data_IF_523059718155
#
_entry.id   IF_523059718155
#
_cell.length_a   1.000
_cell.length_b   1.000
_cell.length_c   1.000
_cell.angle_alpha   90.00
_cell.angle_beta   90.00
_cell.angle_gamma   90.00
#
_symmetry.space_group_name_H-M   'P 1'
#
loop_
_entity.id
_entity.type
_entity.pdbx_description
1 polymer ?
#
# COMPACT_ATOMS: atom_id res chain seq x y z
N UNK A 1 -2.50 20.53 -13.72
CA UNK A 1 -1.71 19.29 -13.57
C UNK A 1 -2.45 18.38 -13.97
N UNK A 2 -4.24 18.28 -13.86
CA UNK A 2 -4.87 17.22 -14.32
C UNK A 2 -6.24 17.58 -15.30
N UNK A 3 -6.57 16.58 -16.33
CA UNK A 3 -7.52 17.21 -16.94
C UNK A 3 -9.25 16.66 -15.61
N UNK A 4 -9.62 17.22 -15.93
CA UNK A 4 -10.92 16.60 -15.09
C UNK A 4 -11.98 15.43 -16.28
N UNK A 5 -12.67 14.40 -15.32
CA UNK A 5 -12.69 13.26 -16.20
C UNK A 5 -14.46 13.90 -16.58
N UNK A 6 -14.43 13.47 -17.79
CA UNK A 6 -15.83 14.34 -18.83
C UNK A 6 -15.47 15.29 -19.48
N UNK A 7 -14.22 16.05 -19.43
CA UNK A 7 -14.30 17.58 -19.49
C UNK A 7 -13.31 17.60 -20.62
N UNK A 8 -12.30 16.90 -20.89
CA UNK A 8 -10.73 17.01 -21.11
C UNK A 8 -10.63 16.56 -22.97
N UNK A 9 -9.82 17.17 -23.60
CA UNK A 9 -9.69 16.65 -25.11
C UNK A 9 -9.40 14.86 -24.89
N UNK A 10 -9.89 14.48 -25.43
CA UNK A 10 -10.22 12.72 -25.06
C UNK A 10 -9.33 11.55 -26.21
N UNK A 11 -8.52 12.33 -26.81
CA UNK A 11 -7.28 11.52 -27.32
C UNK A 11 -6.56 12.06 -26.30
N UNK A 12 -6.40 13.00 -25.64
CA UNK A 12 -5.04 13.63 -24.55
C UNK A 12 -5.05 12.65 -23.08
N UNK A 13 -6.46 12.81 -22.60
CA UNK A 13 -7.16 12.22 -21.49
C UNK A 13 -7.04 10.51 -21.87
N UNK A 14 -6.89 9.72 -23.11
CA UNK A 14 -6.45 8.01 -23.69
C UNK A 14 -5.30 7.94 -23.46
N UNK A 15 -4.44 8.61 -23.84
CA UNK A 15 -2.90 8.63 -23.57
C UNK A 15 -2.42 8.87 -22.47
N UNK A 16 -3.10 9.95 -21.45
CA UNK A 16 -3.08 9.77 -19.97
C UNK A 16 -3.23 8.35 -19.36
N UNK A 17 -4.19 7.91 -19.89
CA UNK A 17 -4.95 6.34 -18.97
C UNK A 17 -3.45 5.61 -19.11
N UNK A 18 -3.58 5.56 -20.53
CA UNK A 18 -1.86 4.61 -21.15
C UNK A 18 -0.79 4.50 -20.47
N UNK A 19 -0.49 6.07 -19.86
CA UNK A 19 1.30 6.33 -18.89
C UNK A 19 0.82 6.40 -17.88
N UNK A 20 -0.25 6.36 -17.28
CA UNK A 20 -1.02 5.97 -15.77
C UNK A 20 -0.53 4.59 -15.75
N UNK A 21 -1.51 3.48 -16.20
CA UNK A 21 -1.11 2.51 -16.49
C UNK A 21 0.10 1.97 -16.88
N UNK A 22 0.79 1.97 -17.42
CA UNK A 22 2.41 1.90 -17.78
C UNK A 22 3.31 2.31 -16.35
N UNK A 23 2.85 3.34 -16.00
CA UNK A 23 3.31 3.73 -14.68
C UNK A 23 3.33 2.38 -13.16
N UNK A 24 2.00 2.66 -13.38
CA UNK A 24 1.65 1.57 -12.22
C UNK A 24 2.09 0.10 -12.42
N UNK A 25 2.25 -0.44 -14.03
CA UNK A 25 2.75 -1.58 -13.85
C UNK A 25 4.53 -1.64 -13.73
N UNK A 26 5.00 -0.79 -14.13
CA UNK A 26 6.89 -0.63 -14.25
C UNK A 26 6.93 -0.65 -12.15
N UNK A 27 5.48 0.21 -11.30
CA UNK A 27 5.74 -0.21 -9.99
C UNK A 27 4.95 -1.38 -9.54
N UNK A 28 4.45 -1.98 -10.07
CA UNK A 28 4.08 -3.07 -9.99
C UNK A 28 5.45 -4.37 -10.26
N UNK A 29 5.88 -4.57 -11.21
CA UNK A 29 6.92 -5.24 -11.58
C UNK A 29 8.17 -5.10 -10.61
N UNK A 30 8.49 -4.14 -10.02
CA UNK A 30 9.77 -3.66 -9.36
C UNK A 30 8.94 -3.96 -8.05
N UNK A 31 8.03 -3.46 -7.57
CA UNK A 31 7.55 -4.41 -6.31
C UNK A 31 7.48 -5.61 -6.46
N UNK A 32 7.54 -6.44 -7.02
CA UNK A 32 7.51 -7.96 -6.78
C UNK A 32 8.86 -7.97 -6.83
N UNK A 33 9.70 -8.36 -7.84
CA UNK A 33 11.04 -8.41 -7.67
C UNK A 33 11.89 -7.33 -6.62
N UNK A 34 11.45 -6.70 -5.73
CA UNK A 34 12.06 -6.18 -4.58
C UNK A 34 11.63 -7.42 -3.35
N UNK A 35 10.49 -7.36 -3.15
CA UNK A 35 9.98 -8.36 -2.83
C UNK A 35 10.41 -9.82 -2.59
N UNK A 36 10.75 -10.28 -3.96
CA UNK A 36 11.39 -11.54 -4.02
C UNK A 36 12.61 -11.57 -3.40
N UNK A 37 13.56 -10.36 -4.15
CA UNK A 37 14.89 -10.18 -3.85
C UNK A 37 14.84 -10.00 -2.44
N UNK A 38 13.84 -9.15 -1.47
CA UNK A 38 13.91 -9.08 0.06
C UNK A 38 13.73 -10.29 0.95
N UNK A 39 12.75 -11.18 0.56
CA UNK A 39 12.37 -12.43 1.28
C UNK A 39 13.96 -12.94 1.15
N UNK A 40 14.53 -13.19 0.11
CA UNK A 40 15.75 -14.00 -0.23
C UNK A 40 16.98 -13.17 0.48
N UNK A 41 16.97 -12.09 0.44
CA UNK A 41 18.47 -11.32 1.05
C UNK A 41 18.69 -11.83 3.23
N UNK A 42 17.45 -11.95 3.72
CA UNK A 42 17.72 -12.42 5.30
C UNK A 42 19.19 -12.87 5.29
N UNK A 43 19.37 -13.79 4.62
CA UNK A 43 20.85 -14.78 4.83
C UNK A 43 22.29 -13.61 4.38
N UNK A 44 22.27 -12.18 4.32
CA UNK A 44 22.77 -11.31 3.34
C UNK A 44 23.00 -10.40 4.65
N UNK A 45 22.00 -10.23 5.18
CA UNK A 45 21.67 -8.65 5.96
C UNK A 45 20.46 -8.34 6.41
N UNK A 46 20.09 -8.03 7.41
CA UNK A 46 18.81 -7.63 8.11
C UNK A 46 18.58 -6.26 7.34
N UNK A 47 19.56 -5.21 7.60
CA UNK A 47 19.39 -3.91 6.94
C UNK A 47 18.97 -4.13 5.06
N UNK A 48 19.88 -5.35 4.52
CA UNK A 48 19.53 -5.21 3.26
C UNK A 48 17.74 -5.91 2.96
N UNK A 49 17.69 -6.53 3.52
CA UNK A 49 16.25 -7.24 3.87
C UNK A 49 15.07 -5.70 4.33
N UNK A 50 14.92 -5.07 4.93
CA UNK A 50 14.32 -4.25 5.55
C UNK A 50 14.09 -3.13 4.69
N UNK A 51 15.44 -2.72 4.04
CA UNK A 51 15.69 -2.02 2.70
C UNK A 51 14.42 -2.40 1.50
N UNK A 52 15.07 -3.11 1.22
CA UNK A 52 14.57 -4.02 -0.36
C UNK A 52 12.65 -4.28 0.34
N UNK A 53 12.66 -4.84 1.52
CA UNK A 53 11.15 -5.21 2.10
C UNK A 53 9.86 -3.65 1.85
N UNK A 54 10.69 -2.73 2.30
CA UNK A 54 10.10 -1.25 2.46
C UNK A 54 10.21 -0.46 0.94
N UNK A 55 11.30 -0.64 0.34
CA UNK A 55 10.81 -0.31 -1.24
C UNK A 55 10.03 -1.11 -1.76
N UNK A 56 9.91 -1.89 -1.77
CA UNK A 56 8.86 -3.28 -2.62
C UNK A 56 7.48 -2.69 -2.29
N UNK A 57 7.17 -2.69 -0.56
CA UNK A 57 6.36 -2.27 -0.16
C UNK A 57 5.88 -0.89 -0.84
N UNK A 58 6.48 0.38 -0.76
CA UNK A 58 6.44 1.63 -1.35
C UNK A 58 6.15 1.31 -2.81
N UNK A 59 6.80 1.23 -3.47
CA UNK A 59 6.51 0.39 -5.16
C UNK A 59 4.95 -0.53 -5.23
N UNK A 60 4.73 -1.15 -4.45
CA UNK A 60 3.44 -1.43 -4.29
C UNK A 60 2.34 -0.03 -4.50
N UNK A 61 2.46 0.31 -3.38
CA UNK A 61 1.09 1.06 -2.74
C UNK A 61 1.40 2.13 -4.03
N UNK A 62 2.68 2.49 -4.88
CA UNK A 62 2.34 3.55 -5.79
C UNK A 62 1.83 2.84 -6.74
N UNK A 63 1.82 1.39 -7.23
CA UNK A 63 1.64 0.81 -8.47
C UNK A 63 -0.22 1.18 -7.94
N UNK A 64 -0.93 0.66 -7.12
CA UNK A 64 -2.13 0.24 -6.83
C UNK A 64 -2.92 1.63 -6.30
N UNK A 65 -2.03 2.53 -5.63
CA UNK A 65 -3.21 4.04 -5.58
C UNK A 65 -3.19 4.68 -6.88
N UNK A 66 -2.24 4.72 -7.19
CA UNK A 66 -1.90 5.48 -8.73
C UNK A 66 -2.90 5.03 -9.89
N UNK A 67 -3.08 3.51 -10.21
CA UNK A 67 -3.83 3.26 -11.03
C UNK A 67 -5.20 3.70 -10.71
N UNK A 68 -5.68 3.95 -9.16
CA UNK A 68 -7.25 4.25 -9.02
C UNK A 68 -7.13 5.92 -8.46
N UNK A 69 -6.11 6.81 -9.20
CA UNK A 69 -5.97 7.78 -8.61
C UNK A 69 -7.25 8.72 -9.62
N UNK A 70 -7.44 8.12 -10.58
CA UNK A 70 -8.91 9.32 -11.25
C UNK A 70 -10.32 8.65 -10.88
N UNK A 71 -10.10 7.22 -9.69
CA UNK A 71 -11.85 7.21 -9.35
C UNK A 71 -11.31 7.90 -7.77
N UNK A 72 -10.60 8.30 -7.76
CA UNK A 72 -10.16 8.73 -5.89
C UNK A 72 -10.41 10.13 -5.91
N UNK A 73 -9.87 10.94 -7.17
CA UNK A 73 -9.83 12.85 -7.36
C UNK A 73 -10.46 12.84 -8.15
N UNK A 74 -11.61 12.37 -9.01
CA UNK A 74 -12.44 12.76 -10.27
C UNK A 74 -11.52 13.51 -11.47
N UNK A 75 -10.13 13.07 -11.31
CA UNK A 75 -8.99 14.02 -12.16
C UNK A 75 -8.35 12.54 -13.08
N UNK A 76 -7.60 12.81 -13.97
CA UNK A 76 -6.46 12.68 -14.47
C UNK A 76 -5.51 13.37 -14.45
N UNK A 77 -4.46 12.76 -14.03
CA UNK A 77 -2.84 13.43 -14.26
C UNK A 77 -2.44 13.76 -15.68
N UNK A 78 -1.87 14.80 -16.05
CA UNK A 78 -1.63 15.14 -17.72
C UNK A 78 -0.13 13.49 -17.66
N UNK A 79 -0.20 13.47 -18.61
CA UNK A 79 0.73 12.33 -19.25
C UNK A 79 1.83 12.87 -18.95
N UNK A 80 2.80 13.56 -18.78
CA UNK A 80 3.97 13.77 -18.48
C UNK A 80 4.31 13.66 -16.65
N UNK A 81 2.88 13.71 -16.12
CA UNK A 81 3.27 13.62 -14.70
C UNK A 81 3.42 12.51 -14.15
N UNK A 82 2.63 11.19 -15.14
CA UNK A 82 2.81 9.49 -14.54
C UNK A 82 4.59 9.70 -14.77
N UNK A 83 5.27 9.72 -15.76
CA UNK A 83 6.93 9.38 -15.43
C UNK A 83 7.58 11.04 -14.61
N UNK A 84 7.18 11.57 -14.68
CA UNK A 84 7.97 12.50 -13.56
C UNK A 84 7.49 12.13 -12.58
N UNK A 85 6.51 11.45 -11.81
CA UNK A 85 6.31 10.79 -10.47
C UNK A 85 7.02 9.45 -10.70
N UNK A 86 7.18 8.40 -11.37
CA UNK A 86 8.21 7.48 -11.15
C UNK A 86 9.46 8.04 -11.32
N UNK A 87 10.22 8.68 -11.98
CA UNK A 87 11.31 9.30 -11.54
C UNK A 87 11.80 10.08 -10.46
N UNK A 88 10.85 10.75 -9.70
CA UNK A 88 11.36 11.40 -8.27
C UNK A 88 10.73 9.99 -7.31
N UNK A 89 10.12 9.18 -7.37
CA UNK A 89 10.03 7.63 -6.97
C UNK A 89 11.41 7.08 -7.47
N UNK A 90 11.81 7.07 -7.75
CA UNK A 90 13.31 6.70 -8.14
C UNK A 90 14.43 7.52 -7.71
N UNK A 91 14.19 8.67 -7.96
CA UNK A 91 15.49 9.71 -6.81
C UNK A 91 15.18 9.73 -5.53
N UNK A 92 13.98 9.37 -5.26
CA UNK A 92 13.68 9.18 -3.43
C UNK A 92 14.03 8.02 -2.99
N UNK A 93 13.91 6.76 -3.83
CA UNK A 93 14.97 5.60 -3.10
C UNK A 93 16.69 5.43 -3.75
N UNK A 94 16.66 5.86 -4.48
CA UNK A 94 18.47 6.50 -4.52
C UNK A 94 19.12 6.84 -3.69
N UNK A 95 17.99 8.41 -3.61
CA UNK A 95 18.38 8.88 -2.23
C UNK A 95 18.18 8.14 -1.01
N UNK A 96 17.54 7.48 -0.49
CA UNK A 96 17.61 6.77 1.04
C UNK A 96 18.62 5.71 1.03
N UNK A 97 19.00 4.93 -0.49
CA UNK A 97 19.95 4.37 -0.17
C UNK A 97 21.19 5.01 -0.24
N UNK A 98 21.68 6.21 -0.31
CA UNK A 98 22.54 7.33 -0.25
C UNK A 98 22.80 7.80 0.84
N UNK A 99 21.47 7.87 1.76
CA UNK A 99 21.32 8.46 3.01
C UNK A 99 21.12 9.81 3.11
N UNK A 100 20.45 10.46 1.72
CA UNK A 100 20.22 11.60 1.89
C UNK A 100 18.89 12.19 2.15
N UNK A 101 18.89 13.03 3.40
CA UNK A 101 17.77 13.69 3.91
C UNK A 101 16.95 13.97 2.93
N UNK A 102 15.55 14.19 3.33
CA UNK A 102 14.25 14.25 2.72
C UNK A 102 14.30 13.92 1.20
N UNK A 103 15.08 12.50 1.19
CA UNK A 103 14.83 12.18 -0.27
C UNK A 103 13.64 11.95 -0.83
N UNK A 104 12.55 11.47 -0.63
CA UNK A 104 11.47 11.57 -0.68
C UNK A 104 10.23 12.60 -0.45
N UNK A 105 11.02 13.87 -0.32
CA UNK A 105 9.73 14.86 -0.35
C UNK A 105 9.30 15.68 -1.50
N UNK A 106 10.37 15.28 -2.92
CA UNK A 106 9.84 16.01 -4.13
C UNK A 106 8.72 14.73 -4.47
N UNK A 107 8.60 13.58 -4.09
CA UNK A 107 7.87 12.29 -4.73
C UNK A 107 6.64 12.82 -4.05
N UNK A 108 6.58 13.29 -2.66
CA UNK A 108 5.72 13.29 -1.80
C UNK A 108 4.47 14.28 -2.40
N UNK A 109 5.80 15.85 -2.14
CA UNK A 109 5.01 16.66 -2.65
C UNK A 109 4.06 16.59 -3.85
N UNK A 110 4.98 15.91 -5.11
CA UNK A 110 3.82 16.08 -6.39
C UNK A 110 2.74 14.95 -6.13
N UNK A 111 2.51 14.44 -4.86
CA UNK A 111 1.48 12.92 -5.42
C UNK A 111 0.50 13.53 -4.53
N UNK A 112 1.18 14.38 -3.22
CA UNK A 112 -0.07 15.43 -2.26
C UNK A 112 -1.14 16.39 -3.63
N UNK A 113 -0.21 16.77 -4.21
CA UNK A 113 -0.76 17.83 -5.20
C UNK A 113 -2.06 17.58 -6.34
N UNK A 114 -1.41 15.69 -6.38
CA UNK A 114 -2.39 15.35 -7.59
C UNK A 114 -3.86 14.69 -6.71
N UNK A 115 -3.40 14.91 -5.19
CA UNK A 115 -4.85 14.45 -4.77
C UNK A 115 -5.62 15.36 -4.44
N UNK A 116 -5.01 16.77 -4.59
CA UNK A 116 -6.15 17.87 -4.19
C UNK A 116 -7.32 18.13 -4.80
N UNK A 117 -7.80 17.60 -6.23
CA UNK A 117 -9.11 17.61 -6.74
C UNK A 117 -9.71 16.76 -5.93
N UNK A 118 -9.27 15.85 -5.41
CA UNK A 118 -10.19 14.98 -4.53
C UNK A 118 -10.34 14.85 -3.10
N UNK A 119 -10.50 16.32 -2.27
CA UNK A 119 -10.74 16.77 -1.52
C UNK A 119 -11.98 17.22 -1.13
N UNK A 120 -13.06 16.63 -1.73
CA UNK A 120 -14.34 16.88 -2.31
C UNK A 120 -15.52 15.77 -2.14
N UNK A 121 -16.67 15.90 -0.90
CA UNK A 121 -17.39 14.55 -0.88
C UNK A 121 -16.93 13.75 0.01
N UNK A 122 -17.53 12.52 -1.00
CA UNK A 122 -17.16 11.01 -0.21
C UNK A 122 -15.70 10.82 -0.18
N UNK A 123 -15.28 11.24 -1.27
CA UNK A 123 -13.70 11.02 -1.41
C UNK A 123 -12.40 11.77 -0.34
N UNK A 124 -12.61 12.85 0.21
CA UNK A 124 -12.20 13.38 0.95
C UNK A 124 -11.45 12.90 1.80
N UNK A 125 -12.11 12.52 3.03
CA UNK A 125 -11.62 11.26 4.17
C UNK A 125 -10.60 10.42 4.05
N UNK A 126 -10.69 9.25 2.92
CA UNK A 126 -9.65 8.52 2.62
C UNK A 126 -8.83 9.60 2.07
N UNK A 127 -8.91 9.93 1.11
CA UNK A 127 -7.31 10.99 0.33
C UNK A 127 -6.64 12.24 2.00
N UNK A 128 -7.27 12.23 2.24
CA UNK A 128 -6.45 12.77 3.40
C UNK A 128 -5.57 12.37 4.28
N UNK A 129 -5.83 10.53 4.32
CA UNK A 129 -5.11 10.01 4.67
C UNK A 129 -4.28 9.33 3.96
N UNK A 130 -4.14 9.00 2.92
CA UNK A 130 -3.43 8.77 1.45
C UNK A 130 -2.00 10.12 1.50
N UNK A 131 -2.33 11.27 1.86
CA UNK A 131 -2.16 12.53 1.80
C UNK A 131 -1.16 12.34 3.10
N UNK A 132 -1.74 12.61 4.43
CA UNK A 132 -1.16 12.14 5.78
C UNK A 132 -0.07 11.61 5.61
N UNK A 133 -0.07 10.15 4.95
CA UNK A 133 0.91 9.02 4.82
C UNK A 133 1.92 9.28 3.71
N UNK A 134 1.70 10.63 2.53
CA UNK A 134 2.66 10.87 1.59
C UNK A 134 3.68 12.24 2.32
N UNK A 135 3.13 12.41 3.26
CA UNK A 135 3.68 13.69 4.15
C UNK A 135 4.17 13.43 5.19
N UNK A 136 4.21 12.36 5.77
CA UNK A 136 5.13 11.46 6.61
C UNK A 136 6.01 10.92 5.36
N UNK A 137 5.75 10.38 4.80
CA UNK A 137 7.09 9.38 3.99
C UNK A 137 8.28 11.10 3.42
N UNK A 138 7.98 12.15 3.53
CA UNK A 138 9.01 12.97 2.59
C UNK A 138 9.83 13.57 4.24
N UNK A 139 9.39 12.39 4.95
CA UNK A 139 10.07 12.54 6.34
C UNK A 139 11.02 11.72 7.15
N UNK A 140 10.32 10.35 6.40
CA UNK A 140 10.76 8.71 6.67
C UNK A 140 12.12 8.86 6.69
N UNK A 141 12.87 8.89 8.04
CA UNK A 141 13.86 8.06 8.10
C UNK A 141 14.72 6.76 8.60
N UNK A 142 13.45 6.13 8.50
CA UNK A 142 13.94 4.91 9.12
C UNK A 142 12.96 3.63 8.26
N UNK A 143 13.10 2.39 7.96
CA UNK A 143 12.07 1.46 7.46
C UNK A 143 10.84 1.20 7.98
N UNK A 144 10.76 1.22 9.71
CA UNK A 144 9.95 1.15 10.22
C UNK A 144 8.62 2.65 9.86
N UNK A 145 9.44 3.86 9.50
CA UNK A 145 8.88 4.91 9.03
C UNK A 145 8.35 4.87 8.01
N UNK A 146 8.98 4.16 6.89
CA UNK A 146 8.58 4.21 5.34
C UNK A 146 7.39 3.44 5.38
N UNK A 147 7.34 2.29 6.07
CA UNK A 147 6.46 1.55 6.18
C UNK A 147 5.07 2.13 6.40
N UNK A 148 5.01 2.53 8.18
CA UNK A 148 3.85 3.34 8.43
C UNK A 148 3.69 4.78 7.73
N UNK A 149 4.74 5.06 6.54
CA UNK A 149 3.99 6.56 5.73
C UNK A 149 3.33 6.12 4.63
N UNK A 150 3.29 6.18 3.58
CA UNK A 150 2.50 6.34 2.39
C UNK A 150 1.65 4.70 2.73
N UNK A 151 2.66 3.68 2.57
CA UNK A 151 1.80 2.49 2.83
C UNK A 151 0.97 2.20 3.45
N UNK A 152 1.16 1.84 4.30
CA UNK A 152 -0.21 1.71 5.94
C UNK A 152 -0.96 3.02 5.82
N UNK A 153 -0.90 4.29 5.30
CA UNK A 153 -1.74 4.64 5.36
C UNK A 153 -3.19 4.62 4.12
N UNK A 154 -2.23 4.32 3.48
CA UNK A 154 -2.99 4.03 1.99
C UNK A 154 -3.83 2.80 2.11
N UNK A 155 -3.43 1.68 2.69
CA UNK A 155 -3.91 0.65 3.07
C UNK A 155 -5.29 1.34 4.24
N UNK A 156 -5.39 1.57 5.10
CA UNK A 156 -5.84 2.64 5.60
C UNK A 156 -7.11 3.31 4.49
N UNK A 157 -6.66 3.93 4.04
CA UNK A 157 -7.68 4.68 2.76
C UNK A 157 -8.95 4.09 2.05
N UNK A 158 -7.75 3.03 1.93
CA UNK A 158 -8.92 1.86 1.21
C UNK A 158 -9.54 1.36 1.55
N UNK A 159 -9.04 0.60 2.77
CA UNK A 159 -10.00 -0.03 3.79
C UNK A 159 -11.60 1.01 4.16
N UNK A 160 -10.77 2.40 4.49
CA UNK A 160 -12.20 3.14 4.69
C UNK A 160 -13.26 3.06 3.52
N UNK A 161 -12.36 3.18 2.63
CA UNK A 161 -13.24 3.22 1.24
C UNK A 161 -13.84 2.02 1.31
N UNK A 162 -13.37 0.56 1.12
CA UNK A 162 -14.41 -0.43 1.18
C UNK A 162 -15.40 -0.26 2.13
N UNK A 163 -15.21 -0.28 3.17
CA UNK A 163 -15.77 -0.16 4.53
C UNK A 163 -17.29 0.71 4.35
N UNK A 164 -16.58 1.43 4.06
CA UNK A 164 -17.99 2.83 3.65
C UNK A 164 -18.77 2.66 3.26
N UNK A 165 -18.42 1.90 1.29
CA UNK A 165 -18.98 1.42 0.63
C UNK A 165 -20.51 0.31 1.42
N UNK A 166 -19.48 -0.77 2.05
CA UNK A 166 -20.23 -1.93 2.48
C UNK A 166 -21.30 -1.92 3.37
N UNK A 167 -20.54 -0.96 4.24
CA UNK A 167 -21.87 -1.29 5.64
C UNK A 167 -22.42 0.54 5.61
N UNK A 168 -22.17 1.56 4.53
CA UNK A 168 -23.41 2.21 4.00
C UNK A 168 -22.97 3.38 5.11
N UNK A 169 -21.67 3.85 5.47
CA UNK A 169 -21.42 4.79 6.40
C UNK A 169 -20.22 5.57 5.89
N UNK A 170 -20.05 6.97 6.37
CA UNK A 170 -19.30 7.78 5.88
C UNK A 170 -18.15 8.33 7.53
N UNK A 171 -16.82 8.43 6.95
CA UNK A 171 -16.51 9.32 7.97
C UNK A 171 -16.66 10.76 7.86
N UNK A 172 -16.54 11.53 8.60
CA UNK A 172 -16.40 13.22 8.60
C UNK A 172 -15.04 13.58 7.77
N UNK A 173 -15.29 14.74 7.28
CA UNK A 173 -13.68 15.35 6.74
C UNK A 173 -12.67 16.07 8.29
N UNK A 174 -13.55 16.59 8.96
CA UNK A 174 -12.63 16.83 10.53
C UNK A 174 -12.31 15.44 11.15
N UNK A 175 -12.92 14.33 11.29
CA UNK A 175 -12.65 13.12 11.82
C UNK A 175 -11.63 12.50 11.17
N UNK A 176 -11.33 12.79 9.55
CA UNK A 176 -10.48 12.33 8.93
C UNK A 176 -8.90 13.18 8.79
N UNK A 177 -9.19 14.39 9.45
CA UNK A 177 -7.96 15.46 9.73
C UNK A 177 -7.79 15.42 11.30
N UNK A 178 -8.28 15.12 12.19
CA UNK A 178 -7.73 14.93 13.31
C UNK A 178 -7.37 12.99 13.47
N UNK A 179 -7.99 12.45 12.69
CA UNK A 179 -7.20 11.28 12.81
C UNK A 179 -5.98 11.19 11.98
N UNK A 180 -5.86 11.98 11.04
CA UNK A 180 -4.42 12.27 10.18
C UNK A 180 -3.39 12.89 11.42
N UNK A 181 -3.79 13.92 12.00
CA UNK A 181 -2.87 14.52 12.33
C UNK A 181 -2.49 13.55 14.19
N UNK A 182 -3.24 12.81 14.66
CA UNK A 182 -3.09 11.72 15.53
C UNK A 182 -2.01 10.40 15.09
N UNK A 183 -2.42 10.17 13.54
CA UNK A 183 -1.23 9.14 12.69
C UNK A 183 -0.03 9.61 12.53
N UNK A 184 -0.06 11.45 12.11
CA UNK A 184 1.37 11.80 11.83
C UNK A 184 2.33 12.05 13.39
N UNK A 185 1.49 12.81 14.32
CA UNK A 185 1.88 12.36 15.99
C UNK A 185 2.23 10.75 15.64
N UNK A 186 1.66 10.26 15.65
CA UNK A 186 2.34 8.84 16.06
C UNK A 186 3.89 8.48 15.39
N UNK A 187 3.54 8.64 14.27
CA UNK A 187 4.96 8.61 13.31
C UNK A 187 6.10 9.01 13.87
N UNK A 188 6.27 10.45 14.47
CA UNK A 188 6.75 11.19 14.60
C UNK A 188 7.22 11.63 16.45
N UNK A 189 6.36 10.93 16.75
CA UNK A 189 6.64 10.97 18.66
C UNK A 189 8.07 10.37 19.06
N UNK A 190 8.69 11.06 20.47
CA UNK A 190 8.82 10.11 21.02
C UNK A 190 8.54 8.49 21.28
N UNK A 191 7.37 8.25 20.96
CA UNK A 191 6.79 7.09 21.36
C UNK A 191 7.54 6.04 21.41
N UNK A 192 7.94 4.30 22.00
CA UNK A 192 8.09 3.57 21.22
C UNK A 192 7.48 3.55 19.76
N UNK A 193 7.78 2.67 19.37
CA UNK A 193 7.49 1.75 17.45
C UNK A 193 6.63 1.24 17.82
N UNK A 194 6.25 0.00 18.70
CA UNK A 194 5.40 -0.72 18.78
C UNK A 194 4.02 -0.28 19.41
N UNK A 195 4.74 0.64 20.39
CA UNK A 195 3.31 1.31 21.18
C UNK A 195 2.66 2.56 20.21
N UNK A 196 3.38 3.38 18.92
CA UNK A 196 3.11 4.21 17.94
C UNK A 196 2.58 3.38 16.71
N UNK A 197 2.71 2.36 16.60
CA UNK A 197 1.92 1.27 15.78
C UNK A 197 0.81 0.55 16.27
N UNK A 198 0.48 0.01 17.41
CA UNK A 198 -0.81 0.00 18.02
C UNK A 198 -1.88 1.30 18.39
N UNK A 199 -1.46 2.22 18.33
CA UNK A 199 -2.19 3.63 18.67
C UNK A 199 -2.58 4.23 17.30
N UNK A 200 -1.94 4.01 16.52
CA UNK A 200 -2.17 4.43 14.88
C UNK A 200 -3.22 3.64 14.60
N UNK A 201 -3.27 2.42 14.50
CA UNK A 201 -4.50 0.88 14.24
C UNK A 201 -5.43 1.15 14.95
N UNK A 202 -5.43 1.55 16.24
CA UNK A 202 -6.03 1.37 17.54
C UNK A 202 -7.21 2.74 17.23
N UNK A 203 -6.75 3.58 16.75
CA UNK A 203 -7.32 5.24 16.48
C UNK A 203 -7.89 4.86 14.72
N UNK A 204 -7.37 4.30 13.75
CA UNK A 204 -8.30 3.61 12.95
C UNK A 204 -9.14 3.27 13.12
N UNK A 205 -9.38 1.78 14.24
CA UNK A 205 -10.52 1.33 14.62
C UNK A 205 -11.69 1.89 15.11
N UNK A 206 -11.58 3.18 15.86
CA UNK A 206 -12.42 4.12 16.50
C UNK A 206 -13.13 4.99 15.54
N UNK A 207 -12.41 5.24 14.49
CA UNK A 207 -12.95 5.89 13.26
C UNK A 207 -13.45 5.27 12.31
N UNK A 208 -12.92 4.03 12.08
CA UNK A 208 -14.30 2.90 11.33
C UNK A 208 -15.06 2.52 12.11
N UNK A 209 -14.97 2.51 13.63
CA UNK A 209 -16.07 1.97 14.23
C UNK A 209 -16.20 0.44 14.27
N UNK A 210 -14.84 -0.04 14.47
CA UNK A 210 -14.33 -1.32 14.53
C UNK A 210 -14.38 -1.92 13.24
N UNK A 211 -14.11 -3.36 13.81
CA UNK A 211 -13.93 -4.72 12.67
C UNK A 211 -15.29 -5.32 11.62
N UNK A 212 -15.27 -5.24 10.68
CA UNK A 212 -16.13 -5.70 9.61
C UNK A 212 -16.25 -7.00 9.50
N UNK A 213 -16.83 -7.76 9.92
CA UNK A 213 -16.47 -9.35 9.52
C UNK A 213 -18.55 -9.88 8.69
N UNK A 214 -17.77 -10.49 7.34
CA UNK A 214 -18.62 -10.81 6.72
C UNK A 214 -18.06 -12.14 6.02
N UNK A 215 -18.93 -12.73 5.93
CA UNK A 215 -18.34 -14.59 4.76
C UNK A 215 -16.94 -14.36 3.49
N UNK A 216 -16.89 -12.90 3.06
CA UNK A 216 -16.36 -12.85 2.48
C UNK A 216 -14.46 -12.98 2.49
N UNK A 217 -13.99 -13.15 1.52
CA UNK A 217 -12.19 -13.46 1.90
C UNK A 217 -11.84 -12.48 2.24
N UNK A 218 -12.11 -11.17 2.01
CA UNK A 218 -11.24 -9.73 2.13
C UNK A 218 -12.24 -9.05 3.31
N UNK A 219 -13.19 -9.29 4.57
CA UNK A 219 -13.42 -9.58 5.53
C UNK A 219 -12.34 -10.35 6.73
N UNK A 220 -12.68 -10.86 6.75
CA UNK A 220 -11.29 -11.95 7.49
C UNK A 220 -9.94 -11.60 7.26
N UNK A 221 -9.35 -11.18 6.14
CA UNK A 221 -7.96 -10.56 5.59
C UNK A 221 -7.96 -9.29 6.35
N UNK A 222 -8.59 -8.44 6.04
CA UNK A 222 -8.57 -7.10 6.37
C UNK A 222 -9.08 -6.40 8.25
N UNK A 223 -9.93 -8.20 8.83
CA UNK A 223 -9.89 -8.06 10.16
C UNK A 223 -8.55 -8.47 10.84
N UNK A 224 -7.26 -9.46 10.08
CA UNK A 224 -6.52 -9.89 10.71
C UNK A 224 -5.62 -8.60 10.41
N UNK A 225 -5.57 -8.01 9.15
CA UNK A 225 -4.56 -7.21 8.83
C UNK A 225 -5.01 -5.81 9.88
N UNK A 226 -5.91 -5.58 10.28
CA UNK A 226 -5.91 -4.38 11.26
C UNK A 226 -5.56 -4.74 12.97
N UNK A 227 -5.60 -6.31 12.87
CA UNK A 227 -5.31 -6.71 14.72
C UNK A 227 -4.36 -6.81 15.09
N UNK A 228 -3.22 -7.45 14.10
CA UNK A 228 -1.81 -8.01 13.66
C UNK A 228 -0.86 -6.88 14.32
N UNK A 229 -1.13 -5.42 13.88
CA UNK A 229 -0.09 -4.44 14.28
C UNK A 229 -0.64 -3.94 15.34
N UNK A 230 -1.60 -3.93 16.24
CA UNK A 230 -2.19 -3.80 17.76
C UNK A 230 -1.31 -4.51 18.46
N UNK A 231 -0.85 -5.79 18.19
CA UNK A 231 -0.10 -6.56 18.74
C UNK A 231 1.36 -6.16 18.67
N UNK A 232 1.95 -5.26 18.16
CA UNK A 232 2.94 -4.89 18.16
C UNK A 232 4.00 -4.59 19.40
N UNK A 233 2.57 -4.09 20.78
CA UNK A 233 3.47 -3.47 21.85
C UNK A 233 3.78 -5.30 22.41
N UNK A 234 3.75 -6.35 21.73
CA UNK A 234 4.57 -7.62 22.36
C UNK A 234 5.75 -7.71 21.96
N UNK A 235 6.20 -6.92 21.35
CA UNK A 235 7.56 -6.52 21.30
C UNK A 235 8.56 -5.88 22.46
N UNK A 236 7.63 -5.20 23.42
CA UNK A 236 8.34 -5.25 25.07
C UNK A 236 9.10 -6.32 25.40
N UNK A 237 8.48 -7.98 24.96
CA UNK A 237 8.55 -9.31 25.58
C UNK A 237 9.44 -9.77 24.85
N UNK A 238 9.81 -9.05 23.69
CA UNK A 238 11.40 -9.55 22.82
C UNK A 238 10.61 -10.10 21.69
N UNK A 239 9.68 -10.06 21.27
CA UNK A 239 8.45 -10.10 20.00
C UNK A 239 9.16 -9.34 18.92
N UNK A 240 9.30 -9.64 17.43
CA UNK A 240 10.07 -9.17 16.20
C UNK A 240 8.58 -8.30 16.02
N UNK A 241 8.90 -7.03 17.20
CA UNK A 241 7.37 -5.46 16.98
C UNK A 241 7.29 -5.52 15.82
N UNK A 242 8.29 -5.20 14.74
CA UNK A 242 8.12 -4.54 13.39
C UNK A 242 7.27 -5.49 12.23
N UNK A 243 7.57 -6.43 12.55
CA UNK A 243 6.80 -7.78 11.92
C UNK A 243 5.24 -7.56 12.23
N UNK A 244 5.08 -6.95 12.71
CA UNK A 244 3.25 -7.43 13.35
C UNK A 244 2.91 -6.83 12.31
N UNK A 245 3.07 -5.18 11.93
CA UNK A 245 3.08 -3.90 10.97
C UNK A 245 3.34 -4.84 9.68
N UNK A 246 4.15 -5.26 9.22
CA UNK A 246 4.65 -5.48 7.71
C UNK A 246 3.78 -7.10 7.94
N UNK A 247 3.33 -7.50 8.33
CA UNK A 247 2.70 -8.91 8.03
C UNK A 247 1.15 -8.23 8.13
N UNK A 248 0.69 -7.83 9.02
CA UNK A 248 -0.58 -6.94 8.64
C UNK A 248 -0.65 -6.42 7.28
N UNK A 249 0.19 -5.68 6.81
CA UNK A 249 -0.21 -5.04 5.54
C UNK A 249 0.32 -6.31 4.60
N UNK A 250 0.62 -7.35 4.34
CA UNK A 250 1.03 -8.26 3.64
C UNK A 250 -0.46 -9.30 4.06
N UNK A 251 -1.07 -9.44 4.80
CA UNK A 251 -2.48 -10.20 5.06
C UNK A 251 -3.50 -8.97 4.43
N UNK A 252 -3.76 -7.72 4.37
CA UNK A 252 -4.31 -6.67 3.39
C UNK A 252 -3.95 -6.63 2.39
N UNK A 253 -2.74 -6.75 1.89
CA UNK A 253 -2.23 -7.16 0.14
C UNK A 253 -2.82 -8.11 0.02
N UNK A 254 -2.73 -9.04 0.16
CA UNK A 254 -3.26 -10.52 -0.08
C UNK A 254 -4.57 -10.55 -0.16
N UNK A 255 -5.67 -9.49 0.85
CA UNK A 255 -6.77 -9.89 0.46
C UNK A 255 -7.52 -8.94 0.16
N UNK A 256 -7.14 -7.67 -0.27
CA UNK A 256 -7.67 -6.74 -0.97
C UNK A 256 -6.81 -6.24 -2.56
N UNK A 257 -5.90 -6.33 -2.29
CA UNK A 257 -4.32 -6.01 -3.61
C UNK A 257 -4.70 -6.84 -4.68
N UNK A 258 -4.19 -7.73 -4.18
CA UNK A 258 -3.37 -8.81 -5.38
C UNK A 258 -5.14 -9.68 -5.92
N UNK A 259 -5.89 -10.04 -4.96
CA UNK A 259 -7.21 -10.60 -5.66
C UNK A 259 -7.79 -9.52 -6.85
N UNK A 260 -7.69 -8.35 -6.61
CA UNK A 260 -8.50 -7.63 -7.65
C UNK A 260 -7.82 -6.68 -8.17
N UNK A 261 -6.53 -5.97 -7.44
CA UNK A 261 -5.93 -4.43 -8.13
C UNK A 261 -4.63 -5.29 -8.87
N UNK A 262 -4.16 -5.98 -8.95
CA UNK A 262 -3.24 -6.52 -9.55
C UNK A 262 -3.23 -7.18 -10.97
N UNK A 263 -4.79 -7.92 -11.02
CA UNK A 263 -5.13 -7.75 -12.74
C UNK A 263 -5.36 -6.90 -13.18
N UNK A 264 -6.06 -6.00 -12.83
CA UNK A 264 -6.55 -4.67 -12.97
C UNK A 264 -4.97 -3.36 -13.63
N UNK A 265 -3.95 -3.74 -13.02
CA UNK A 265 -3.10 -3.14 -13.18
C UNK A 265 -2.40 -3.31 -14.27
N UNK A 266 -2.34 -5.10 -14.76
CA UNK A 266 -2.40 -5.67 -16.18
C UNK A 266 -3.14 -5.61 -17.23
N UNK A 267 -4.19 -5.18 -16.91
CA UNK A 267 -5.18 -4.95 -17.59
C UNK A 267 -5.91 -6.49 -18.10
N UNK A 268 -5.60 -7.40 -17.30
CA UNK A 268 -6.05 -8.40 -17.28
C UNK A 268 -7.02 -9.12 -16.72
N UNK A 269 -8.50 -9.99 -17.18
CA UNK A 269 -9.13 -10.73 -16.63
C UNK A 269 -8.83 -11.45 -15.13
N UNK A 270 -10.00 -11.25 -14.23
CA UNK A 270 -9.11 -11.06 -12.45
C UNK A 270 -9.21 -13.25 -13.02
N UNK A 271 -8.90 -13.85 -12.36
CA UNK A 271 -7.93 -14.98 -12.07
C UNK A 271 -8.83 -15.92 -11.12
N UNK A 272 -9.68 -17.15 -11.14
CA UNK A 272 -9.92 -17.78 -10.48
C UNK A 272 -9.18 -18.21 -8.92
N UNK A 273 -8.91 -17.09 -8.50
CA UNK A 273 -8.60 -17.34 -6.79
C UNK A 273 -8.42 -18.52 -6.56
N UNK A 274 -7.68 -19.50 -5.91
CA UNK A 274 -8.02 -20.48 -4.71
C UNK A 274 -8.64 -19.88 -3.86
N UNK A 275 -9.53 -20.36 -3.05
CA UNK A 275 -10.32 -19.94 -1.70
C UNK A 275 -8.97 -19.68 -0.56
N UNK A 276 -8.09 -20.52 -0.62
CA UNK A 276 -7.06 -20.13 0.43
C UNK A 276 -5.74 -19.62 -0.26
N UNK A 277 -5.47 -18.55 -0.78
CA UNK A 277 -5.10 -17.02 -1.21
C UNK A 277 -4.51 -16.50 -0.14
N UNK A 278 -5.81 -16.19 0.95
CA UNK A 278 -5.57 -15.00 2.03
C UNK A 278 -4.94 -15.68 2.95
N UNK A 279 -4.99 -17.74 3.26
CA UNK A 279 -4.50 -18.18 4.29
C UNK A 279 -2.45 -17.92 3.86
N UNK A 280 -2.19 -17.75 2.91
CA UNK A 280 -0.43 -17.84 2.44
C UNK A 280 0.13 -16.57 3.87
N UNK A 281 -0.52 -15.33 3.79
CA UNK A 281 0.36 -14.62 4.46
C UNK A 281 0.06 -14.57 5.72
N UNK A 282 -1.03 -15.31 6.75
CA UNK A 282 -1.52 -15.76 7.46
C UNK A 282 -0.65 -16.99 8.11
N UNK A 283 -0.28 -17.96 7.63
CA UNK A 283 0.38 -19.03 7.45
C UNK A 283 2.00 -18.70 7.89
N UNK A 284 2.27 -17.79 6.48
CA UNK A 284 3.62 -17.15 6.61
C UNK A 284 3.81 -16.38 8.28
N UNK A 285 3.30 -15.43 8.26
CA UNK A 285 3.01 -15.09 9.38
C UNK A 285 3.13 -16.00 11.09
N UNK A 286 2.04 -16.42 11.10
CA UNK A 286 2.36 -17.74 12.10
C UNK A 286 3.87 -18.13 12.34
N UNK A 287 4.11 -18.69 11.29
CA UNK A 287 5.59 -19.50 10.94
C UNK A 287 6.73 -18.49 11.60
N UNK A 288 6.75 -17.31 11.42
CA UNK A 288 7.56 -16.05 11.02
C UNK A 288 7.72 -15.50 12.92
N UNK A 289 6.46 -15.64 13.58
CA UNK A 289 6.17 -15.02 14.49
C UNK A 289 6.92 -16.33 15.79
N UNK A 290 7.28 -17.57 15.09
CA UNK A 290 7.84 -18.83 16.20
C UNK A 290 8.83 -18.47 16.45
N UNK A 291 9.92 -17.33 15.60
CA UNK A 291 11.21 -17.14 15.93
C UNK A 291 12.37 -18.37 15.67
N UNK A 292 11.63 -19.32 15.37
CA UNK A 292 12.81 -20.54 14.84
C UNK A 292 13.26 -20.53 13.68
N UNK A 293 14.30 -20.61 13.34
CA UNK A 293 15.16 -19.79 12.12
C UNK A 293 14.68 -20.96 11.05
N UNK A 294 14.86 -22.50 10.76
CA UNK A 294 13.73 -23.03 9.69
C UNK A 294 12.45 -22.92 9.40
N UNK A 295 11.78 -22.46 10.21
CA UNK A 295 10.36 -21.27 10.15
C UNK A 295 10.04 -20.44 9.83
N UNK A 296 11.20 -19.71 10.23
CA UNK A 296 11.01 -18.74 9.51
C UNK A 296 11.56 -18.45 8.31
N UNK A 297 12.77 -19.12 7.72
CA UNK A 297 13.11 -19.88 6.38
C UNK A 297 11.55 -20.58 5.68
N UNK A 298 11.21 -21.32 6.23
CA UNK A 298 9.56 -21.63 5.41
C UNK A 298 8.38 -20.30 4.86
N UNK A 299 8.43 -19.43 5.92
CA UNK A 299 7.76 -18.24 5.86
C UNK A 299 8.17 -17.32 5.06
N UNK A 300 9.01 -17.58 4.15
CA UNK A 300 9.83 -16.86 2.99
C UNK A 300 9.63 -17.52 2.08
N UNK A 301 9.52 -18.70 2.00
CA UNK A 301 9.71 -19.87 0.52
C UNK A 301 7.72 -19.23 0.59
N UNK A 302 7.50 -19.72 1.75
CA UNK A 302 5.54 -19.80 1.49
C UNK A 302 5.20 -18.03 0.81
N UNK A 303 5.60 -17.37 0.98
CA UNK A 303 5.40 -16.21 0.64
C UNK A 303 6.02 -15.65 -1.05
N UNK A 304 7.26 -16.27 -0.87
CA UNK A 304 7.39 -16.09 -2.28
C UNK A 304 6.93 -16.93 -3.33
N UNK A 305 6.31 -18.21 -2.73
CA UNK A 305 5.51 -18.93 -3.96
C UNK A 305 4.42 -18.88 -4.01
N UNK A 306 3.47 -18.11 -3.06
CA UNK A 306 2.15 -17.13 -3.36
C UNK A 306 2.27 -16.05 -4.02
N UNK A 307 3.41 -15.42 -4.00
CA UNK A 307 3.48 -14.22 -4.80
C UNK A 307 4.15 -14.54 -6.48
N UNK A 308 4.92 -15.89 -6.51
CA UNK A 308 4.67 -16.02 -7.75
C UNK A 308 3.42 -17.02 -8.54
N UNK A 309 2.70 -17.47 -7.71
CA UNK A 309 2.06 -17.87 -8.01
C UNK A 309 0.46 -16.86 -8.62
N UNK A 310 0.57 -15.91 -7.67
CA UNK A 310 -0.22 -14.84 -8.20
C UNK A 310 0.19 -14.07 -9.28
N UNK A 311 1.21 -14.12 -9.47
CA UNK A 311 1.77 -13.44 -10.85
C UNK A 311 1.65 -14.34 -12.10
N UNK A 312 1.60 -15.46 -11.99
CA UNK A 312 1.55 -16.61 -12.95
C UNK A 312 0.01 -16.56 -13.39
N UNK A 313 -0.99 -16.53 -12.31
CA UNK A 313 -2.27 -16.84 -12.24
C UNK A 313 -2.66 -15.34 -13.10
N UNK A 314 -2.21 -14.04 -12.78
CA UNK A 314 -2.47 -13.07 -13.33
C UNK A 314 -1.98 -13.19 -14.77
N UNK A 315 -0.50 -13.69 -14.78
CA UNK A 315 -0.31 -13.29 -16.24
C UNK A 315 -0.89 -14.25 -17.31
N UNK A 316 -1.60 -15.26 -16.81
CA UNK A 316 -2.15 -16.67 -17.87
C UNK A 316 -3.39 -16.06 -18.61
N UNK A 317 -4.23 -14.85 -17.55
CA UNK A 317 -5.51 -14.73 -17.75
C UNK A 317 -5.48 -13.59 -18.89
N UNK A 318 -6.64 -13.47 -20.06
CA UNK A 318 -6.86 -13.00 -21.58
C UNK A 318 -6.51 -11.51 -20.34
N UNK A 319 -5.43 -11.18 -21.81
CA UNK A 319 -5.28 -9.81 -21.70
C UNK A 319 -6.91 -8.69 -22.20
N UNK A 320 -6.92 -7.33 -21.77
CA UNK A 320 -7.38 -6.68 -22.33
C UNK A 320 -7.29 -5.67 -23.27
N UNK A 321 -7.23 -5.80 -24.24
CA UNK A 321 -6.87 -4.47 -25.64
C UNK A 321 -7.45 -3.37 -25.31
N UNK A 322 -6.09 -2.47 -24.76
CA UNK A 322 -6.80 -1.11 -25.41
C UNK A 322 -6.79 -0.76 -26.72
N UNK A 323 -8.25 -0.06 -26.84
CA UNK A 323 -8.47 0.25 -28.35
C UNK A 323 -8.18 1.39 -29.13
N UNK A 324 -8.12 1.72 -30.27
CA UNK A 324 -7.37 2.70 -31.10
C UNK A 324 -7.81 3.88 -30.23
N UNK A 325 -7.00 4.83 -30.14
CA UNK A 325 -7.03 6.16 -29.78
C UNK A 325 -8.50 6.82 -30.32
N UNK A 326 -9.10 7.31 -29.51
CA UNK A 326 -10.45 8.52 -30.23
C UNK A 326 -10.08 9.61 -30.82
#
# INVERSE_FOLDING_TARGET
>A
MWYRIGRGPTRDYYYANVDLIRASQISMAASFALFMAGLAAPGLSDLVHGELMTMGLLSFYLSVMYLQHPAFTNSMPKRPLSYVLLALFALGAAGRLAHVPFSWAPFSALYIALYIPGLRGRNAPPNILTMAGLAALAFAGSPWQLAMSFPAASAMSLMLRVDSAKRKFSVGVATAVAFAAVYLASIFSPLPRPAATALAFAAFLAVVRGVYILREPYAWGTAVGRLLPLLSPLGFLGLPADHFLYMGIAVIMFSLCIPWFVPSVFLRQVPKWRSHLQLVPIAASALRLTGVGPLVGISAVLLMAGGAYAAYAVLRERAFPLGPPP
#
